data_IF_362109364378
#
_entry.id   IF_362109364378
#
_cell.length_a   1.000
_cell.length_b   1.000
_cell.length_c   1.000
_cell.angle_alpha   90.00
_cell.angle_beta   90.00
_cell.angle_gamma   90.00
#
_symmetry.space_group_name_H-M   'P 1'
#
loop_
_entity.id
_entity.type
_entity.pdbx_description
1 polymer ?
#
# COMPACT_ATOMS: atom_id res chain seq x y z
N UNK A 1 21.13 -0.54 11.04
CA UNK A 1 21.02 -2.10 10.79
C UNK A 1 19.94 -2.54 10.06
N UNK A 2 20.55 -2.75 8.81
CA UNK A 2 19.54 -3.48 7.37
C UNK A 2 19.60 -5.09 7.45
N UNK A 3 17.81 -5.57 7.26
CA UNK A 3 17.39 -6.57 7.11
C UNK A 3 16.65 -6.62 5.90
N UNK A 4 17.29 -7.09 5.02
CA UNK A 4 16.76 -7.43 3.31
C UNK A 4 16.04 -9.43 3.51
N UNK A 5 15.22 -9.39 3.22
CA UNK A 5 14.41 -11.03 2.39
C UNK A 5 15.36 -11.44 1.59
N UNK A 6 15.40 -13.20 2.08
CA UNK A 6 16.08 -13.98 1.36
C UNK A 6 16.27 -13.63 -0.32
N UNK A 7 15.24 -13.50 -1.22
CA UNK A 7 15.00 -13.59 -2.22
C UNK A 7 16.31 -12.33 -3.01
N UNK A 8 16.89 -11.31 -1.93
CA UNK A 8 17.56 -10.24 -2.42
C UNK A 8 18.67 -10.46 -1.77
N UNK A 9 19.47 -11.46 -1.36
CA UNK A 9 20.49 -11.87 -0.47
C UNK A 9 21.70 -11.33 -1.07
N UNK A 10 22.03 -11.49 -2.70
CA UNK A 10 23.35 -11.40 -2.84
C UNK A 10 22.96 -9.65 -3.43
N UNK A 11 22.13 -8.74 -4.16
CA UNK A 11 21.85 -7.99 -4.14
C UNK A 11 21.84 -7.10 -2.90
N UNK A 12 21.47 -7.07 -1.62
CA UNK A 12 21.55 -6.74 -0.48
C UNK A 12 23.19 -6.60 -0.41
N UNK A 13 23.81 -7.77 -0.39
CA UNK A 13 25.68 -7.96 -0.21
C UNK A 13 26.70 -6.80 -0.48
N UNK A 14 26.43 -7.19 -2.10
CA UNK A 14 26.76 -6.14 -2.87
C UNK A 14 26.63 -4.43 -2.29
N UNK A 15 25.27 -3.98 -2.51
CA UNK A 15 24.65 -2.69 -2.19
C UNK A 15 25.39 -2.33 -0.97
N UNK A 16 25.22 -3.27 0.07
CA UNK A 16 25.57 -3.12 1.57
C UNK A 16 27.02 -2.54 2.12
N UNK A 17 27.94 -3.30 0.61
CA UNK A 17 29.09 -3.53 0.69
C UNK A 17 29.91 -1.96 -0.07
N UNK A 18 29.54 -1.19 -1.23
CA UNK A 18 29.27 -0.16 -2.02
C UNK A 18 28.73 0.75 -0.94
N UNK A 19 28.24 1.10 -0.15
CA UNK A 19 27.38 1.53 0.90
C UNK A 19 28.42 1.95 2.04
N UNK A 20 28.91 0.90 2.26
CA UNK A 20 30.06 1.03 3.89
C UNK A 20 31.15 1.88 2.63
N UNK A 21 31.73 1.21 1.64
CA UNK A 21 32.95 1.79 0.79
C UNK A 21 32.84 3.59 0.86
N UNK A 22 31.69 3.99 -0.24
CA UNK A 22 31.46 5.12 -0.07
C UNK A 22 31.68 6.16 1.43
N UNK A 23 31.26 5.23 2.70
CA UNK A 23 30.97 6.17 4.06
C UNK A 23 32.53 6.36 4.55
N UNK A 24 32.85 4.85 4.00
CA UNK A 24 34.44 5.39 4.99
C UNK A 24 35.41 6.00 4.13
N UNK A 25 35.35 5.78 2.42
CA UNK A 25 36.20 7.11 1.40
C UNK A 25 35.60 8.54 1.85
N UNK A 26 34.39 8.52 1.65
CA UNK A 26 33.69 10.23 2.36
C UNK A 26 33.86 10.59 3.44
N UNK A 27 34.60 9.49 4.39
CA UNK A 27 34.25 10.18 5.50
C UNK A 27 35.91 10.65 6.14
N UNK A 28 36.95 9.96 4.92
CA UNK A 28 38.53 9.99 5.10
C UNK A 28 38.88 9.26 6.16
N UNK A 29 38.19 7.54 6.35
CA UNK A 29 38.08 6.92 7.53
C UNK A 29 37.44 6.92 8.63
N UNK A 30 37.30 8.28 8.85
CA UNK A 30 36.64 9.10 10.31
C UNK A 30 35.25 7.41 10.75
N UNK A 31 34.64 7.24 9.89
CA UNK A 31 33.10 6.47 9.97
C UNK A 31 33.70 4.92 9.78
N UNK A 32 33.41 4.15 9.79
CA UNK A 32 33.80 2.70 9.76
C UNK A 32 32.88 2.07 8.68
N UNK A 33 32.80 1.03 7.93
CA UNK A 33 31.76 0.55 6.74
C UNK A 33 30.63 -0.12 8.04
N UNK A 34 30.88 -0.03 9.55
CA UNK A 34 30.24 -0.99 10.44
C UNK A 34 29.10 0.04 10.69
N UNK A 35 28.84 1.41 10.27
CA UNK A 35 27.92 2.44 10.45
C UNK A 35 26.69 1.80 9.87
N UNK A 36 26.46 1.16 8.87
CA UNK A 36 25.87 0.16 8.05
C UNK A 36 25.81 -0.99 7.74
N UNK A 37 25.15 -1.82 9.28
CA UNK A 37 25.39 -3.32 9.37
C UNK A 37 24.35 -4.04 8.44
N UNK A 38 24.64 -5.32 7.31
CA UNK A 38 23.68 -5.87 7.25
C UNK A 38 23.21 -7.49 8.02
N UNK A 39 22.35 -7.98 7.86
CA UNK A 39 21.90 -9.00 9.09
C UNK A 39 21.64 -9.65 7.99
N UNK A 40 22.09 -11.03 8.46
CA UNK A 40 22.63 -12.13 6.77
C UNK A 40 22.17 -13.43 7.72
N UNK A 41 21.82 -13.24 9.11
CA UNK A 41 20.86 -14.98 9.46
C UNK A 41 19.47 -14.54 9.21
N UNK A 42 18.69 -16.16 9.57
CA UNK A 42 17.92 -16.43 9.45
C UNK A 42 17.14 -16.56 10.39
N UNK A 43 17.09 -16.26 11.68
CA UNK A 43 16.35 -16.71 13.10
C UNK A 43 16.61 -15.08 13.69
N UNK A 44 16.76 -14.10 13.16
CA UNK A 44 17.53 -12.58 13.55
C UNK A 44 16.34 -11.85 14.02
N UNK A 45 15.24 -11.87 13.61
CA UNK A 45 14.07 -10.84 13.23
C UNK A 45 13.75 -11.11 15.09
N UNK A 46 13.23 -11.80 15.52
CA UNK A 46 12.68 -12.44 16.95
C UNK A 46 14.04 -11.63 17.89
N UNK A 47 14.89 -12.13 17.92
CA UNK A 47 16.14 -11.14 18.59
C UNK A 47 16.51 -9.99 18.50
N UNK A 48 16.54 -9.07 17.32
CA UNK A 48 16.82 -8.16 17.05
C UNK A 48 15.70 -7.12 17.57
N UNK A 49 14.14 -7.89 17.50
CA UNK A 49 12.91 -7.17 18.11
C UNK A 49 13.23 -7.29 19.80
N UNK A 50 13.92 -8.06 20.27
CA UNK A 50 14.08 -7.75 21.72
C UNK A 50 15.27 -6.89 22.20
N UNK A 51 16.15 -6.42 21.45
CA UNK A 51 17.32 -5.96 21.81
C UNK A 51 16.75 -3.63 21.73
N UNK A 52 15.38 -3.50 22.59
CA UNK A 52 14.96 -2.40 22.92
C UNK A 52 16.43 -1.27 23.46
N UNK A 53 17.60 -2.24 24.01
CA UNK A 53 18.34 -1.42 24.66
C UNK A 53 19.28 -0.74 24.05
N UNK A 54 19.33 -1.38 22.69
CA UNK A 54 20.26 -0.95 21.38
C UNK A 54 19.73 -0.35 20.26
N UNK A 55 18.69 -0.88 20.13
CA UNK A 55 17.18 -0.30 19.08
C UNK A 55 16.66 0.48 18.88
N UNK A 56 16.70 1.88 18.91
CA UNK A 56 15.85 3.21 19.04
C UNK A 56 14.13 3.11 18.51
N UNK A 57 14.45 2.28 17.15
CA UNK A 57 13.18 2.58 16.08
C UNK A 57 13.55 1.45 15.26
N UNK A 58 12.34 0.42 14.94
CA UNK A 58 11.99 -0.28 13.75
C UNK A 58 11.13 0.60 12.26
N UNK A 59 11.69 0.22 11.36
CA UNK A 59 11.10 0.29 10.50
C UNK A 59 10.63 -0.73 9.46
N UNK A 60 9.50 -1.53 9.79
CA UNK A 60 9.21 -2.81 8.86
C UNK A 60 8.57 -2.02 7.20
N UNK A 61 9.35 -2.39 6.36
CA UNK A 61 9.16 -2.58 4.82
C UNK A 61 8.61 -3.46 4.59
N UNK A 62 6.97 -4.17 4.12
CA UNK A 62 6.99 -5.41 3.54
C UNK A 62 5.40 -5.69 3.51
N UNK A 63 4.95 -6.38 3.48
CA UNK A 63 3.18 -7.27 3.93
C UNK A 63 2.93 -6.55 5.12
N UNK A 64 1.45 -6.42 4.87
CA UNK A 64 0.78 -6.09 6.71
C UNK A 64 0.98 -7.50 7.59
N UNK A 65 1.34 -8.25 7.74
CA UNK A 65 1.62 -9.73 7.76
C UNK A 65 2.72 -9.61 8.71
N UNK A 66 3.63 -9.12 7.91
CA UNK A 66 5.06 -8.95 8.44
C UNK A 66 5.27 -7.10 9.73
N UNK A 67 4.41 -6.16 9.20
CA UNK A 67 4.17 -5.10 9.90
C UNK A 67 3.70 -4.99 11.09
N UNK A 68 2.04 -5.77 11.32
CA UNK A 68 1.56 -6.74 11.98
C UNK A 68 2.67 -7.41 12.86
N UNK A 69 3.09 -8.40 12.84
CA UNK A 69 4.13 -9.14 13.45
C UNK A 69 5.25 -8.71 14.63
N UNK A 70 5.70 -7.50 13.79
CA UNK A 70 6.82 -6.92 14.05
C UNK A 70 6.00 -6.19 15.29
N UNK A 71 5.01 -5.35 15.01
CA UNK A 71 4.77 -4.46 16.28
C UNK A 71 4.12 -5.39 17.86
N UNK A 72 3.62 -6.46 17.19
CA UNK A 72 2.79 -7.19 18.49
C UNK A 72 4.58 -8.01 18.98
N UNK A 73 5.41 -8.12 18.47
CA UNK A 73 6.53 -8.64 18.88
C UNK A 73 7.49 -7.92 19.58
N UNK A 74 7.40 -6.38 19.38
CA UNK A 74 8.46 -5.74 20.20
C UNK A 74 8.26 -4.42 20.86
N UNK A 75 9.16 -4.07 22.33
CA UNK A 75 8.79 -2.73 22.79
C UNK A 75 9.08 -1.72 22.05
N UNK A 76 10.33 -1.86 21.47
CA UNK A 76 11.02 -0.84 20.25
C UNK A 76 9.76 -0.12 19.39
N UNK A 77 10.14 1.12 19.54
CA UNK A 77 8.95 2.10 18.57
C UNK A 77 8.75 1.54 17.57
N UNK A 78 7.88 1.30 16.32
CA UNK A 78 7.53 1.09 15.16
C UNK A 78 6.69 1.72 14.50
N UNK A 79 8.01 2.53 13.24
CA UNK A 79 7.54 3.29 12.44
C UNK A 79 6.60 2.55 10.91
N UNK A 80 5.63 2.21 10.64
CA UNK A 80 5.14 1.48 9.77
C UNK A 80 3.89 1.79 9.57
N UNK A 81 2.88 1.67 8.31
CA UNK A 81 1.53 2.05 8.21
C UNK A 81 1.07 0.19 8.05
N UNK A 82 0.30 -0.49 8.64
CA UNK A 82 -0.49 -1.77 8.49
C UNK A 82 -1.40 -2.23 7.36
N UNK A 83 -2.30 -0.89 7.14
CA UNK A 83 -3.44 -0.93 5.97
C UNK A 83 -3.30 0.56 5.12
N UNK A 84 -3.61 0.07 4.29
CA UNK A 84 -3.85 1.00 2.81
C UNK A 84 -4.95 0.77 1.96
N UNK A 85 -5.87 1.28 2.84
CA UNK A 85 -7.48 1.27 2.49
C UNK A 85 -7.88 2.82 1.97
N UNK A 86 -7.51 2.91 0.75
CA UNK A 86 -7.94 4.12 0.37
C UNK A 86 -9.17 4.51 -0.11
N UNK A 87 -9.96 5.97 -0.53
CA UNK A 87 -10.49 6.10 -0.79
C UNK A 87 -11.02 7.46 -1.65
N UNK A 88 -11.68 6.89 -2.86
CA UNK A 88 -11.55 8.21 -3.67
C UNK A 88 -13.49 9.22 -3.43
N UNK A 89 -13.70 10.59 -3.39
CA UNK A 89 -14.81 10.69 -3.58
C UNK A 89 -14.97 11.75 -4.67
N UNK A 90 -16.31 11.20 -5.54
CA UNK A 90 -16.99 12.14 -6.68
C UNK A 90 -17.65 12.84 -6.12
N UNK A 91 -17.48 14.17 -5.83
CA UNK A 91 -18.68 15.36 -6.02
C UNK A 91 -19.69 15.45 -6.76
N UNK A 92 -21.30 16.24 -6.84
CA UNK A 92 -21.78 16.47 -7.70
C UNK A 92 -21.41 17.50 -8.92
N UNK A 93 -20.58 17.82 -7.70
CA UNK A 93 -19.76 18.88 -9.21
C UNK A 93 -18.79 18.71 -9.58
N UNK A 94 -18.59 17.45 -9.58
CA UNK A 94 -17.54 17.10 -10.23
C UNK A 94 -17.08 17.48 -11.36
N UNK A 95 -16.05 17.40 -12.73
CA UNK A 95 -15.94 17.43 -13.70
C UNK A 95 -15.63 15.61 -14.20
N UNK A 96 -16.47 15.30 -15.31
CA UNK A 96 -16.68 14.19 -15.79
C UNK A 96 -15.41 13.28 -16.32
N UNK A 97 -14.81 14.45 -17.12
CA UNK A 97 -13.33 13.92 -17.60
C UNK A 97 -12.05 13.98 -16.47
N UNK A 98 -11.96 14.90 -15.70
CA UNK A 98 -11.14 14.58 -14.43
C UNK A 98 -11.41 13.23 -13.65
N UNK A 99 -12.82 13.44 -13.42
CA UNK A 99 -13.26 12.36 -12.47
C UNK A 99 -12.89 11.23 -13.16
N UNK A 100 -12.96 10.97 -14.57
CA UNK A 100 -12.41 9.40 -14.96
C UNK A 100 -11.13 9.48 -14.88
N UNK A 101 -10.32 10.06 -14.79
CA UNK A 101 -8.79 10.36 -15.10
C UNK A 101 -8.70 9.72 -13.52
N UNK A 102 -8.61 10.68 -12.79
CA UNK A 102 -8.44 10.77 -11.47
C UNK A 102 -8.74 9.46 -10.43
N UNK A 103 -10.01 8.79 -10.75
CA UNK A 103 -10.25 7.64 -10.30
C UNK A 103 -9.53 6.80 -11.13
N UNK A 104 -9.80 6.11 -12.52
CA UNK A 104 -8.89 4.97 -13.36
C UNK A 104 -7.32 5.19 -12.32
N UNK A 105 -6.89 6.07 -12.70
CA UNK A 105 -4.93 6.25 -12.33
C UNK A 105 -5.07 6.06 -10.73
N UNK A 106 -5.35 6.22 -10.03
CA UNK A 106 -5.60 6.27 -8.63
C UNK A 106 -6.12 4.48 -8.64
N UNK A 107 -6.75 3.35 -9.19
CA UNK A 107 -6.89 2.37 -9.21
C UNK A 107 -5.54 1.91 -9.92
N UNK A 108 -5.24 2.15 -11.25
CA UNK A 108 -4.66 1.24 -12.17
C UNK A 108 -3.34 1.47 -12.13
N UNK A 109 -2.19 2.39 -11.90
CA UNK A 109 -1.16 3.29 -11.81
C UNK A 109 -0.37 1.92 -10.94
N UNK A 110 -0.64 1.54 -9.70
CA UNK A 110 -0.26 0.34 -8.98
C UNK A 110 -0.80 -0.21 -8.33
N UNK A 111 -1.57 -0.98 -8.84
CA UNK A 111 -2.58 -1.61 -8.01
C UNK A 111 -1.93 -2.62 -6.44
N UNK A 112 -1.15 -2.80 -6.61
CA UNK A 112 -0.72 -3.26 -5.81
C UNK A 112 0.62 -2.66 -4.16
N UNK A 113 0.53 -1.12 -4.70
CA UNK A 113 0.79 0.38 -3.92
C UNK A 113 -0.91 0.16 -2.40
N UNK A 114 -0.05 0.50 -1.28
CA UNK A 114 -1.09 0.90 0.08
C UNK A 114 -1.39 2.25 -0.46
N UNK A 115 -1.45 2.96 -1.34
CA UNK A 115 -2.65 4.04 -1.64
C UNK A 115 -3.11 3.91 -2.56
N UNK A 116 -3.36 2.64 -3.47
CA UNK A 116 -4.02 2.33 -4.62
C UNK A 116 -5.56 2.65 -4.08
N UNK A 117 -6.54 3.36 -4.84
CA UNK A 117 -8.03 3.46 -4.53
C UNK A 117 -8.92 1.74 -4.14
N UNK A 118 -9.22 1.32 -2.83
CA UNK A 118 -9.72 0.76 -2.80
C UNK A 118 -11.60 0.73 -2.61
N UNK A 119 -11.89 2.29 -2.58
CA UNK A 119 -13.36 2.53 -2.32
C UNK A 119 -13.24 3.76 -2.81
N UNK A 120 -14.58 3.69 -3.97
CA UNK A 120 -14.99 4.92 -4.60
C UNK A 120 -16.40 4.82 -4.20
N UNK A 121 -16.56 6.17 -3.57
CA UNK A 121 -17.29 6.83 -3.03
C UNK A 121 -18.34 8.19 -4.23
N UNK A 122 -19.62 7.89 -4.21
CA UNK A 122 -20.09 8.33 -5.75
C UNK A 122 -21.33 9.25 -4.98
N UNK A 123 -21.48 11.06 -5.34
CA UNK A 123 -22.68 11.61 -4.44
C UNK A 123 -23.83 11.01 -5.59
N UNK A 124 -24.61 10.97 -4.87
CA UNK A 124 -26.16 10.21 -5.47
C UNK A 124 -26.47 11.54 -6.66
N UNK A 125 -26.42 12.52 -6.87
CA UNK A 125 -26.74 13.33 -8.18
C UNK A 125 -25.71 13.12 -9.30
N UNK A 126 -24.49 12.62 -9.21
CA UNK A 126 -23.50 11.80 -10.19
C UNK A 126 -24.11 11.20 -10.94
N UNK A 127 -25.41 10.34 -10.21
CA UNK A 127 -26.37 8.95 -11.19
C UNK A 127 -26.99 9.94 -11.98
N UNK A 128 -27.65 11.30 -11.93
CA UNK A 128 -28.61 12.25 -12.72
C UNK A 128 -27.61 12.79 -13.82
N UNK A 129 -26.85 13.19 -13.11
CA UNK A 129 -25.81 14.48 -14.30
C UNK A 129 -24.38 13.28 -15.28
N UNK A 130 -25.25 11.96 -15.45
CA UNK A 130 -23.93 11.35 -15.78
C UNK A 130 -22.56 10.52 -15.66
N UNK A 131 -21.88 11.45 -14.53
CA UNK A 131 -20.37 11.91 -14.31
C UNK A 131 -20.31 10.08 -14.07
N UNK A 132 -20.91 9.47 -12.84
CA UNK A 132 -20.48 8.00 -11.99
C UNK A 132 -20.63 7.20 -13.56
N UNK A 133 -21.48 7.23 -14.60
CA UNK A 133 -21.84 6.54 -15.58
C UNK A 133 -20.39 6.52 -16.46
N UNK A 134 -20.03 7.56 -16.43
CA UNK A 134 -18.26 7.59 -17.08
C UNK A 134 -17.61 7.32 -16.76
N UNK A 135 -17.43 7.66 -14.98
CA UNK A 135 -16.19 6.50 -14.15
C UNK A 135 -15.97 5.35 -14.29
N UNK A 136 -17.43 5.27 -13.73
CA UNK A 136 -17.32 3.45 -14.04
C UNK A 136 -16.98 3.08 -15.50
N UNK A 137 -17.70 3.58 -16.47
CA UNK A 137 -16.89 3.15 -17.88
C UNK A 137 -15.30 3.11 -18.25
N UNK A 138 -14.76 3.93 -17.47
CA UNK A 138 -13.36 3.67 -17.42
C UNK A 138 -12.47 3.07 -16.78
N UNK A 139 -13.10 2.47 -15.72
CA UNK A 139 -12.54 1.42 -14.97
C UNK A 139 -12.70 0.42 -15.38
N UNK A 140 -14.31 0.16 -15.65
CA UNK A 140 -14.27 -1.04 -16.37
C UNK A 140 -13.57 -1.45 -17.68
N UNK A 141 -13.13 -0.04 -18.68
CA UNK A 141 -12.66 -0.10 -20.00
C UNK A 141 -10.86 -0.80 -19.23
N UNK A 142 -10.67 -0.01 -18.59
CA UNK A 142 -9.05 -0.05 -17.46
C UNK A 142 -8.76 -2.02 -16.64
N UNK A 143 -9.92 -2.88 -16.92
CA UNK A 143 -9.98 -4.24 -16.70
C UNK A 143 -10.67 -4.00 -15.07
N UNK A 144 -10.81 -3.32 -14.32
CA UNK A 144 -11.15 -3.08 -12.69
C UNK A 144 -12.92 -3.42 -12.99
N UNK A 145 -12.87 -4.63 -11.84
CA UNK A 145 -14.01 -5.31 -11.50
C UNK A 145 -14.46 -4.19 -10.54
N UNK A 146 -15.92 -3.66 -10.62
CA UNK A 146 -16.66 -2.68 -9.70
C UNK A 146 -17.29 -3.80 -8.94
N UNK A 147 -17.13 -3.41 -7.60
CA UNK A 147 -18.18 -4.78 -6.57
C UNK A 147 -18.91 -3.14 -6.16
N UNK A 148 -20.38 -3.94 -5.87
CA UNK A 148 -21.21 -2.87 -4.86
C UNK A 148 -21.71 -2.95 -3.97
N UNK A 149 -22.37 -2.53 -2.94
CA UNK A 149 -23.15 -2.84 -2.00
C UNK A 149 -24.91 -3.12 -2.86
N UNK A 150 -25.64 -3.45 -1.94
CA UNK A 150 -27.26 -4.13 -2.75
C UNK A 150 -27.71 -3.19 -3.18
N UNK A 151 -27.90 -1.64 -3.05
CA UNK A 151 -28.63 -0.59 -3.32
C UNK A 151 -28.21 -0.29 -4.33
N UNK A 152 -27.16 -0.30 -5.08
CA UNK A 152 -26.56 0.01 -5.88
C UNK A 152 -26.46 -1.32 -6.88
N UNK A 153 -26.65 -2.38 -6.72
CA UNK A 153 -26.93 -3.47 -7.71
C UNK A 153 -28.35 -3.02 -7.78
N UNK A 154 -29.09 -2.59 -7.64
CA UNK A 154 -30.60 -2.40 -8.20
C UNK A 154 -30.78 -1.06 -9.70
N UNK A 155 -29.43 -0.38 -9.36
CA UNK A 155 -29.24 0.44 -10.55
C UNK A 155 -28.57 0.16 -11.38
N UNK A 156 -28.38 -1.04 -11.64
CA UNK A 156 -27.92 -1.50 -12.96
C UNK A 156 -26.23 -1.28 -12.85
N UNK A 157 -25.55 -0.65 -12.10
CA UNK A 157 -24.08 0.12 -11.88
C UNK A 157 -22.92 -1.04 -11.60
N UNK A 158 -22.99 -2.30 -11.55
CA UNK A 158 -22.33 -3.00 -10.72
C UNK A 158 -21.59 -4.33 -11.48
N UNK A 159 -20.83 -5.54 -11.69
CA UNK A 159 -20.78 -6.31 -12.71
C UNK A 159 -20.86 -7.52 -11.98
N UNK A 160 -20.66 -7.59 -10.48
CA UNK A 160 -21.12 -8.82 -9.45
C UNK A 160 -21.27 -7.81 -7.81
N UNK A 161 -22.72 -8.88 -7.20
CA UNK A 161 -23.15 -7.99 -5.96
C UNK A 161 -21.87 -9.23 -5.10
N UNK A 162 -21.46 -8.43 -4.11
CA UNK A 162 -20.75 -9.00 -2.63
C UNK A 162 -21.10 -8.71 -1.44
N UNK A 163 -21.33 -10.03 -0.90
CA UNK A 163 -21.14 -9.89 0.80
C UNK A 163 -19.34 -9.84 1.08
N UNK A 164 -18.53 -9.46 0.79
CA UNK A 164 -17.11 -9.31 0.96
C UNK A 164 -17.08 -7.73 1.39
N UNK A 165 -16.84 -8.45 2.58
CA UNK A 165 -16.12 -6.48 3.19
C UNK A 165 -14.78 -5.72 3.23
N UNK A 166 -14.02 -7.05 2.87
CA UNK A 166 -12.25 -6.81 2.74
C UNK A 166 -12.49 -7.49 1.09
N UNK A 167 -11.56 -6.75 0.23
CA UNK A 167 -10.41 -6.92 -0.72
C UNK A 167 -9.58 -7.30 -0.31
N UNK A 168 -8.41 -8.18 -0.49
CA UNK A 168 -7.05 -8.51 -0.40
C UNK A 168 -6.09 -7.25 -1.18
N UNK A 169 -5.47 -7.08 -1.00
CA UNK A 169 -4.23 -6.33 -1.70
C UNK A 169 -3.86 -7.00 -2.90
N UNK A 170 -3.72 -6.30 -4.48
CA UNK A 170 -3.62 -6.79 -5.57
C UNK A 170 -4.67 -6.63 -6.11
N UNK A 171 -6.45 -7.20 -5.24
CA UNK A 171 -7.23 -7.53 -6.32
C UNK A 171 -7.72 -6.52 -7.39
N UNK A 172 -8.09 -6.33 -8.77
CA UNK A 172 -8.64 -5.50 -9.21
C UNK A 172 -10.16 -4.88 -9.32
N UNK A 173 -10.03 -4.84 -8.00
CA UNK A 173 -11.41 -4.60 -7.34
C UNK A 173 -11.83 -3.55 -6.20
N UNK A 174 -12.98 -2.98 -6.10
CA UNK A 174 -13.16 -1.68 -5.50
C UNK A 174 -14.41 -1.43 -5.07
N UNK A 175 -14.71 -0.66 -3.92
CA UNK A 175 -15.98 -1.03 -3.10
C UNK A 175 -16.60 0.16 -2.68
N UNK A 176 -18.51 0.34 -3.11
CA UNK A 176 -19.00 1.60 -2.76
C UNK A 176 -19.27 1.68 -1.04
N UNK A 177 -19.43 2.44 -0.75
CA UNK A 177 -20.19 2.66 0.96
C UNK A 177 -20.81 3.76 0.74
N UNK A 178 -22.46 3.61 0.60
CA UNK A 178 -23.34 4.36 0.30
C UNK A 178 -23.50 4.87 2.26
N UNK A 179 -23.58 6.04 2.79
CA UNK A 179 -24.46 6.20 3.99
C UNK A 179 -25.44 7.06 3.59
N UNK A 180 -26.53 6.50 4.65
CA UNK A 180 -28.17 7.17 4.01
C UNK A 180 -27.99 9.07 3.96
#
# INVERSE_FOLDING_TARGET
MLKGGKEARRSNEILGEIIGNCIEEGSGGKVGRSLVSLVSSRDEIASLLKLSDCIDLVIPRGGNKLVQYIKSNTQIPVLGHADGVCHVYVASSADGDKAAKIVTDAKTNYPAACNAMETLLLHRDTLDNGVATQVLRSLRLAGVKCLAAEKATMEGLCDASSSLRKCEYGDMRCQRKGRG
#
